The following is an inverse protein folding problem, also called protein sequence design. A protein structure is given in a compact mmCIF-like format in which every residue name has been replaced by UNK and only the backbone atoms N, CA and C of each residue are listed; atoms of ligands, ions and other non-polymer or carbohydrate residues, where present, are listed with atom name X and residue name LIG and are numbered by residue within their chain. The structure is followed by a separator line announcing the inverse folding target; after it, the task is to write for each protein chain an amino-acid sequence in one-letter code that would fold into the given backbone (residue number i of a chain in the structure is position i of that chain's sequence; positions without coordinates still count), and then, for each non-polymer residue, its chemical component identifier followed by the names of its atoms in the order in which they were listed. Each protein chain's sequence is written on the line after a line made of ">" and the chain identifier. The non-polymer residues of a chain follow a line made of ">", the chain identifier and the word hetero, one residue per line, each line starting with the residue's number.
data_IF_419308769965
#
_entry.id   IF_419308769965
#
_cell.length_a   1.000
_cell.length_b   1.000
_cell.length_c   1.000
_cell.angle_alpha   90.00
_cell.angle_beta   90.00
_cell.angle_gamma   90.00
#
_symmetry.space_group_name_H-M   'P 1'
#
loop_
_entity.id
_entity.type
_entity.pdbx_description
1 polymer ?
#
# COMPACT_ATOMS: atom_id res chain seq x y z
N UNK A 1 -7.23 -17.39 1.25
CA UNK A 1 -6.27 -16.86 1.55
C UNK A 1 -6.49 -15.31 1.89
N UNK A 2 -6.69 -14.61 0.93
CA UNK A 2 -7.28 -13.04 1.28
C UNK A 2 -8.44 -12.45 1.92
N UNK A 3 -9.38 -13.08 1.84
CA UNK A 3 -11.21 -12.96 2.44
C UNK A 3 -11.15 -13.91 4.00
N UNK A 4 -10.12 -14.40 3.76
CA UNK A 4 -10.25 -15.84 5.13
C UNK A 4 -9.59 -15.19 5.69
N UNK A 5 -9.62 -15.39 7.66
CA UNK A 5 -9.28 -14.80 9.00
C UNK A 5 -8.91 -13.72 8.96
N UNK A 6 -7.59 -13.19 9.60
CA UNK A 6 -7.50 -11.25 9.37
C UNK A 6 -7.40 -10.60 8.44
N UNK A 7 -7.36 -11.22 7.52
CA UNK A 7 -6.87 -10.25 6.29
C UNK A 7 -8.57 -9.86 5.76
N UNK A 8 -9.29 -9.96 6.20
CA UNK A 8 -10.92 -9.32 5.79
C UNK A 8 -10.90 -8.18 6.32
N UNK A 9 -10.43 -7.63 7.64
CA UNK A 9 -10.62 -6.08 7.84
C UNK A 9 -9.75 -5.43 7.15
N UNK A 10 -8.31 -6.15 6.48
CA UNK A 10 -7.45 -4.95 6.08
C UNK A 10 -8.35 -5.08 4.49
N UNK A 11 -8.73 -6.41 3.90
CA UNK A 11 -9.31 -5.87 2.50
C UNK A 11 -10.46 -4.44 2.53
N UNK A 12 -11.33 -4.83 3.59
CA UNK A 12 -12.31 -3.73 3.96
C UNK A 12 -11.87 -2.12 3.87
N UNK A 13 -10.35 -2.24 4.95
CA UNK A 13 -9.79 -0.84 5.09
C UNK A 13 -9.32 -0.40 3.95
N UNK A 14 -8.47 -1.28 2.82
CA UNK A 14 -8.12 -0.87 1.21
C UNK A 14 -9.03 -0.34 0.85
N UNK A 15 -10.36 -1.14 0.63
CA UNK A 15 -11.21 -0.69 -0.18
C UNK A 15 -11.91 0.94 0.44
N UNK A 16 -11.87 0.96 1.81
CA UNK A 16 -12.56 2.57 2.18
C UNK A 16 -11.11 3.77 2.10
N UNK A 17 -10.07 2.95 2.49
CA UNK A 17 -8.86 4.05 2.22
C UNK A 17 -7.72 4.46 1.66
N UNK A 18 -7.87 2.74 0.66
CA UNK A 18 -7.50 3.52 -0.68
C UNK A 18 -8.00 4.01 -2.06
N UNK A 19 -9.07 3.39 -2.04
CA UNK A 19 -10.63 3.73 -3.10
C UNK A 19 -11.49 4.76 -2.55
N UNK A 20 -11.96 4.25 -1.71
CA UNK A 20 -12.99 5.57 -1.54
C UNK A 20 -12.53 6.79 -0.65
N UNK A 21 -11.94 7.20 -0.23
CA UNK A 21 -11.59 7.99 0.87
C UNK A 21 -10.91 9.07 -0.55
N UNK A 22 -9.56 8.61 -1.34
CA UNK A 22 -9.24 9.38 -2.17
C UNK A 22 -9.74 10.20 -3.10
N UNK A 23 -10.43 9.08 -3.99
CA UNK A 23 -11.71 9.49 -4.56
C UNK A 23 -12.71 10.57 -3.95
N UNK A 24 -13.26 10.21 -3.03
CA UNK A 24 -13.98 10.89 -2.55
C UNK A 24 -13.39 12.45 -2.02
N UNK A 25 -11.99 12.67 -1.95
CA UNK A 25 -11.54 13.83 -1.39
C UNK A 25 -10.85 14.54 -2.69
N UNK A 26 -10.94 13.74 -3.98
CA UNK A 26 -10.69 14.26 -5.35
C UNK A 26 -11.29 14.49 -5.50
N UNK A 27 -12.87 14.33 -5.64
CA UNK A 27 -14.44 14.74 -6.15
C UNK A 27 -14.27 16.58 -6.08
N UNK A 28 -13.84 16.65 -4.88
CA UNK A 28 -14.18 18.57 -4.60
C UNK A 28 -12.51 18.94 -5.38
N UNK A 29 -12.76 20.27 -5.99
CA UNK A 29 -11.85 21.18 -6.78
C UNK A 29 -10.59 21.45 -5.57
N UNK A 30 -11.00 21.69 -4.60
CA UNK A 30 -10.45 22.50 -3.44
C UNK A 30 -8.97 21.79 -3.23
N UNK A 31 -9.07 20.64 -3.08
CA UNK A 31 -7.62 19.57 -2.22
C UNK A 31 -6.91 19.76 -3.64
N UNK A 32 -7.51 19.61 -5.21
CA UNK A 32 -6.64 19.74 -6.32
C UNK A 32 -5.98 21.04 -6.48
N UNK A 33 -6.89 22.42 -5.39
CA UNK A 33 -5.60 23.59 -6.15
C UNK A 33 -5.06 23.94 -4.67
N UNK A 34 -5.10 23.63 -3.47
CA UNK A 34 -4.01 23.86 -2.45
C UNK A 34 -3.20 22.37 -2.05
N UNK A 35 -1.79 23.01 -2.68
CA UNK A 35 -0.51 22.20 -2.12
C UNK A 35 -0.09 21.44 -0.70
N UNK A 36 -1.20 21.82 -0.13
CA UNK A 36 -0.57 21.51 1.41
C UNK A 36 -1.54 20.06 1.65
N UNK A 37 -3.19 20.31 1.17
CA UNK A 37 -4.27 19.44 0.91
C UNK A 37 -3.56 18.23 -0.27
N UNK A 38 -2.71 18.19 -1.47
CA UNK A 38 -2.58 17.73 -2.07
C UNK A 38 -1.26 16.48 -1.49
N UNK A 39 -0.25 17.32 -1.10
CA UNK A 39 0.62 16.51 0.14
C UNK A 39 0.42 15.78 0.75
N UNK A 40 -0.87 16.35 1.79
CA UNK A 40 -1.04 14.95 2.96
C UNK A 40 -2.02 14.04 1.84
N UNK A 41 -2.84 14.55 1.40
CA UNK A 41 -3.53 13.33 0.50
C UNK A 41 -2.34 12.45 -0.41
N UNK A 42 -1.11 12.60 -0.80
CA UNK A 42 0.23 11.98 -1.61
C UNK A 42 0.61 11.59 -0.84
N UNK A 43 0.83 11.60 0.81
CA UNK A 43 1.40 10.75 2.07
C UNK A 43 0.87 9.75 1.98
N UNK A 44 -0.41 10.10 2.46
CA UNK A 44 -1.85 9.28 2.85
C UNK A 44 -1.63 8.13 1.51
N UNK A 45 -1.56 8.39 0.14
CA UNK A 45 -1.73 7.23 -1.01
C UNK A 45 -0.33 6.14 -0.52
N UNK A 46 1.14 6.85 -0.31
CA UNK A 46 2.01 5.84 -0.11
C UNK A 46 2.03 4.99 0.84
N UNK A 47 1.46 5.62 1.84
CA UNK A 47 0.90 4.78 3.31
C UNK A 47 0.08 3.62 2.47
N UNK A 48 -1.15 3.96 2.54
CA UNK A 48 -2.20 3.04 1.71
C UNK A 48 -1.44 2.21 0.67
N UNK A 49 -1.04 2.44 -0.62
CA UNK A 49 -0.63 1.64 -0.89
C UNK A 49 0.76 0.60 -0.57
N UNK A 50 1.18 1.00 0.16
CA UNK A 50 2.25 0.55 0.99
C UNK A 50 1.43 -0.71 1.48
N UNK A 51 0.27 -0.76 2.06
CA UNK A 51 -0.46 -1.47 3.13
C UNK A 51 -1.20 -2.82 1.99
N UNK A 52 -1.43 -2.24 0.47
CA UNK A 52 -1.89 -2.51 -0.60
C UNK A 52 -0.55 -3.66 -0.78
N UNK A 53 0.53 -3.21 -1.16
CA UNK A 53 1.79 -4.21 -1.02
C UNK A 53 2.10 -5.26 -0.03
N UNK A 54 1.77 -4.86 0.77
CA UNK A 54 1.77 -5.67 2.35
C UNK A 54 0.58 -7.08 2.34
N UNK A 55 -0.98 -6.40 1.63
CA UNK A 55 -1.41 -7.59 1.75
C UNK A 55 -1.65 -8.16 0.44
N UNK A 56 -0.69 -7.42 -1.09
CA UNK A 56 -0.39 -8.86 -1.86
C UNK A 56 0.44 -9.57 -1.77
N UNK A 57 1.86 -9.57 -0.98
CA UNK A 57 3.20 -9.91 -0.61
C UNK A 57 2.93 -11.41 0.53
N UNK A 58 2.28 -11.18 1.27
CA UNK A 58 1.91 -11.50 2.94
C UNK A 58 1.27 -13.13 2.88
N UNK A 59 -0.10 -12.95 2.45
CA UNK A 59 -0.77 -13.86 2.21
C UNK A 59 0.10 -15.44 2.06
N UNK A 60 0.72 -16.16 2.32
CA UNK A 60 1.26 -17.64 1.87
C UNK A 60 -0.45 -18.61 2.09
N UNK A 61 -0.14 -19.12 1.71
CA UNK A 61 -1.60 -20.77 1.48
C UNK A 61 -0.37 -21.88 2.57
N UNK A 62 -0.89 -21.60 3.79
CA UNK A 62 0.25 -22.46 5.05
C UNK A 62 -0.16 -23.79 4.86
N UNK A 63 -0.58 -24.32 4.25
CA UNK A 63 -0.52 -26.17 4.26
C UNK A 63 -0.32 -26.85 3.34
N UNK A 64 0.38 -27.92 2.61
CA UNK A 64 0.06 -28.88 1.68
C UNK A 64 -1.36 -29.56 1.95
N UNK A 65 -1.80 -29.29 3.38
CA UNK A 65 -3.42 -29.54 3.36
C UNK A 65 -4.03 -28.99 2.51
N UNK A 66 -3.94 -28.07 2.84
CA UNK A 66 -5.08 -26.56 2.22
C UNK A 66 -5.08 -26.61 0.59
N UNK A 67 -3.85 -27.03 -0.10
CA UNK A 67 -3.56 -27.37 -1.48
C UNK A 67 -4.44 -28.69 -2.32
N UNK A 68 -4.24 -29.55 -1.21
CA UNK A 68 -5.33 -30.42 -1.58
C UNK A 68 -6.98 -30.35 -1.01
N UNK A 69 -7.27 -29.59 -0.45
CA UNK A 69 -8.34 -29.26 -0.33
C UNK A 69 -9.24 -27.54 -1.16
N UNK A 70 -7.75 -27.23 -1.44
CA UNK A 70 -8.59 -26.16 -2.99
C UNK A 70 -9.36 -26.52 -3.85
N UNK A 71 -10.31 -27.55 -3.93
CA UNK A 71 -11.40 -28.01 -4.36
C UNK A 71 -12.70 -27.60 -4.00
N UNK A 72 -12.47 -27.69 -2.70
CA UNK A 72 -13.71 -27.62 -1.18
C UNK A 72 -14.11 -26.08 -1.11
N UNK A 73 -15.05 -26.15 -0.78
CA UNK A 73 -15.83 -25.18 -0.30
C UNK A 73 -15.11 -24.31 0.67
N UNK A 74 -15.14 -22.78 0.42
CA UNK A 74 -14.78 -21.80 1.52
C UNK A 74 -14.51 -21.60 2.47
N UNK A 75 -15.83 -22.41 3.51
CA UNK A 75 -15.97 -22.91 4.60
C UNK A 75 -15.27 -23.64 5.53
N UNK A 76 -14.82 -24.61 5.12
CA UNK A 76 -13.89 -25.58 4.81
C UNK A 76 -12.80 -24.90 5.24
N UNK A 77 -12.36 -23.98 4.19
CA UNK A 77 -10.55 -23.42 4.14
C UNK A 77 -10.56 -22.34 5.05
N UNK A 78 -11.89 -21.66 5.70
CA UNK A 78 -11.64 -20.77 7.17
C UNK A 78 -11.66 -22.13 8.61
N UNK A 79 -12.57 -23.11 8.67
CA UNK A 79 -12.23 -23.81 9.55
C UNK A 79 -10.53 -24.25 9.97
N UNK A 80 -10.20 -24.41 9.01
CA UNK A 80 -9.15 -24.59 8.52
C UNK A 80 -8.15 -24.37 8.70
N UNK A 81 -8.33 -22.40 8.65
CA UNK A 81 -7.42 -21.58 8.89
C UNK A 81 -7.19 -21.29 10.39
N UNK A 82 -8.48 -21.62 10.67
CA UNK A 82 -8.94 -20.76 11.96
C UNK A 82 -7.90 -22.08 13.30
N UNK A 83 -7.70 -23.16 12.57
CA UNK A 83 -7.37 -24.53 13.48
C UNK A 83 -5.58 -23.94 12.79
N UNK A 84 -5.42 -23.84 12.22
CA UNK A 84 -3.96 -23.62 11.80
C UNK A 84 -3.70 -22.41 12.45
N UNK A 85 -4.19 -21.47 13.13
CA UNK A 85 -3.64 -20.46 14.13
C UNK A 85 -3.46 -20.66 15.38
N UNK A 86 -3.88 -21.59 15.89
CA UNK A 86 -3.48 -22.95 17.28
C UNK A 86 -2.71 -23.43 16.92
N UNK A 87 -1.90 -23.96 15.91
CA UNK A 87 -1.05 -24.96 15.57
C UNK A 87 0.15 -24.62 16.43
N UNK A 88 1.28 -25.24 17.34
CA UNK A 88 2.31 -25.24 17.78
C UNK A 88 3.38 -25.08 17.18
N UNK A 89 3.38 -25.26 15.73
CA UNK A 89 4.37 -24.68 14.35
C UNK A 89 3.79 -23.76 14.01
N UNK A 90 2.32 -23.17 14.28
CA UNK A 90 2.22 -21.50 13.85
C UNK A 90 3.29 -20.83 13.56
N UNK A 91 4.27 -20.54 12.52
CA UNK A 91 4.69 -19.79 11.90
C UNK A 91 4.74 -18.34 13.33
N UNK A 92 5.81 -18.00 13.94
CA UNK A 92 5.59 -16.24 14.48
C UNK A 92 5.02 -15.16 13.77
N UNK A 93 4.54 -15.63 12.54
CA UNK A 93 4.68 -14.64 11.44
C UNK A 93 2.93 -14.77 10.35
N UNK A 94 2.82 -15.55 11.34
CA UNK A 94 0.88 -16.12 11.18
C UNK A 94 0.13 -16.24 10.12
N UNK A 95 0.03 -17.49 9.39
CA UNK A 95 -0.16 -18.00 8.34
C UNK A 95 -1.67 -17.79 7.98
N UNK A 96 -2.26 -17.20 8.51
CA UNK A 96 -3.94 -16.64 8.00
C UNK A 96 -3.88 -15.14 9.08
N UNK A 97 -3.25 -14.47 9.70
CA UNK A 97 -3.75 -13.49 10.27
C UNK A 97 -2.41 -12.34 10.02
N UNK A 98 -3.27 -11.05 10.46
CA UNK A 98 -2.39 -9.45 10.03
C UNK A 98 -1.78 -9.67 11.18
N UNK A 99 -0.30 -9.83 11.07
CA UNK A 99 0.49 -9.62 12.08
C UNK A 99 2.13 -9.00 11.87
N UNK A 100 1.71 -7.39 11.81
CA UNK A 100 3.05 -6.57 11.31
C UNK A 100 3.97 -6.88 12.27
N UNK A 101 5.32 -7.14 11.87
CA UNK A 101 6.90 -7.29 12.34
C UNK A 101 7.20 -6.01 12.72
N UNK A 102 7.77 -5.46 13.33
CA UNK A 102 8.54 -4.53 13.50
C UNK A 102 9.68 -4.30 12.36
N UNK A 103 10.30 -5.77 12.19
CA UNK A 103 11.44 -5.96 10.59
C UNK A 103 11.02 -5.62 9.67
N UNK A 104 9.01 -5.32 8.89
CA UNK A 104 8.74 -5.11 8.46
C UNK A 104 8.79 -3.67 7.87
N UNK A 105 8.21 -3.12 9.10
CA UNK A 105 8.07 -1.51 8.96
C UNK A 105 9.77 -1.02 8.90
N UNK A 106 10.68 -1.47 9.82
CA UNK A 106 12.02 -1.14 9.39
C UNK A 106 12.85 -1.10 7.92
N UNK A 107 12.27 -2.18 7.45
CA UNK A 107 13.18 -2.80 6.16
C UNK A 107 12.39 -1.40 5.21
N UNK A 108 10.72 -1.47 5.23
CA UNK A 108 10.06 -0.42 4.38
C UNK A 108 11.04 1.27 4.24
N UNK A 109 10.89 1.21 5.96
CA UNK A 109 11.43 2.90 6.01
C UNK A 109 12.87 2.94 5.40
N UNK A 110 13.80 1.71 5.85
CA UNK A 110 15.51 1.41 5.01
C UNK A 110 15.38 1.83 3.80
N UNK A 111 14.42 0.91 2.98
CA UNK A 111 14.60 1.02 1.90
C UNK A 111 13.98 2.19 0.78
N UNK A 112 12.43 2.72 1.68
CA UNK A 112 11.89 4.13 1.20
C UNK A 112 12.46 5.15 1.58
N UNK A 113 13.16 5.07 2.97
CA UNK A 113 14.06 6.22 3.25
C UNK A 113 15.80 6.54 2.02
N UNK A 114 15.99 5.16 1.48
CA UNK A 114 17.11 5.17 0.63
C UNK A 114 16.81 5.77 -0.75
N UNK A 115 15.37 5.31 -1.12
CA UNK A 115 15.06 5.67 -2.53
C UNK A 115 15.18 7.07 -2.58
N UNK A 116 13.99 7.56 -1.61
CA UNK A 116 13.86 9.14 -1.66
C UNK A 116 15.18 10.10 -1.25
N UNK A 117 16.06 9.26 -0.77
CA UNK A 117 17.11 9.57 -0.56
C UNK A 117 18.43 10.17 -1.37
N UNK A 118 18.37 9.09 -2.64
CA UNK A 118 19.01 9.09 -3.69
C UNK A 118 18.06 9.70 -5.08
N UNK A 119 16.93 9.71 -4.71
CA UNK A 119 16.15 11.07 -5.72
C UNK A 119 16.63 12.25 -5.34
N UNK A 120 16.40 12.44 -4.04
CA UNK A 120 16.10 14.19 -3.69
C UNK A 120 18.07 14.31 -4.19
N UNK A 121 18.80 13.50 -3.70
CA UNK A 121 20.74 14.26 -4.34
C UNK A 121 20.52 13.92 -5.68
N UNK A 122 19.67 13.40 -6.12
CA UNK A 122 20.39 13.61 -7.83
C UNK A 122 19.31 14.67 -8.43
N UNK A 123 17.99 15.07 -7.87
CA UNK A 123 17.14 16.06 -8.73
C UNK A 123 18.14 17.06 -8.04
N UNK A 124 18.86 17.55 -7.24
CA UNK A 124 19.63 18.29 -6.43
C UNK A 124 20.77 18.64 -7.03
N UNK A 125 21.20 17.44 -8.34
CA UNK A 125 22.60 17.89 -9.07
C UNK A 125 21.99 18.50 -10.69
N UNK A 126 20.74 18.96 -10.61
CA UNK A 126 20.84 19.53 -12.42
C UNK A 126 19.20 20.24 -11.87
N UNK A 127 19.32 21.38 -13.13
CA UNK A 127 18.10 22.55 -13.32
C UNK A 127 17.15 21.79 -12.77
N UNK A 128 16.21 22.38 -11.53
CA UNK A 128 15.27 22.12 -11.55
C UNK A 128 13.64 22.54 -11.96
N UNK A 129 14.05 23.24 -13.39
CA UNK A 129 13.26 24.05 -14.20
C UNK A 129 14.09 23.61 -15.68
N UNK A 130 13.42 23.30 -16.84
CA UNK A 130 14.14 23.50 -18.29
C UNK A 130 14.52 24.75 -18.65
N UNK A 131 16.02 25.04 -18.46
CA UNK A 131 16.56 26.85 -18.82
C UNK A 131 16.02 26.47 -20.14
N UNK A 132 16.29 25.20 -21.33
CA UNK A 132 16.64 25.07 -22.57
C UNK A 132 15.70 24.89 -23.40
N UNK A 133 14.39 25.11 -22.74
CA UNK A 133 13.36 25.00 -23.39
C UNK A 133 12.51 25.69 -24.15
N UNK A 134 11.99 26.09 -25.26
CA UNK A 134 11.47 27.32 -26.16
C UNK A 134 10.31 27.61 -25.69
N UNK A 135 9.60 26.54 -24.82
CA UNK A 135 8.18 26.52 -24.64
C UNK A 135 8.18 27.15 -22.74
N UNK A 136 9.10 26.91 -22.30
CA UNK A 136 9.51 27.66 -20.85
C UNK A 136 8.20 28.94 -20.39
N UNK A 137 8.28 29.65 -21.88
CA UNK A 137 7.82 30.96 -20.71
C UNK A 137 6.19 31.02 -21.32
N UNK A 138 5.20 30.05 -22.05
CA UNK A 138 4.32 29.25 -22.46
C UNK A 138 3.78 28.88 -20.92
N UNK A 139 4.62 27.98 -20.20
CA UNK A 139 4.13 27.06 -19.16
C UNK A 139 4.16 28.24 -17.74
N UNK A 140 5.13 29.20 -18.00
CA UNK A 140 5.47 30.28 -16.90
C UNK A 140 3.77 31.07 -16.47
N UNK A 141 3.31 31.55 -17.86
CA UNK A 141 2.45 32.27 -18.15
C UNK A 141 1.10 31.51 -18.00
N UNK A 142 0.89 30.35 -17.97
CA UNK A 142 -0.50 29.05 -17.81
C UNK A 142 -0.89 29.45 -15.94
N UNK A 143 -2.40 29.99 -16.20
CA UNK A 143 -3.01 30.32 -14.86
C UNK A 143 -3.89 28.94 -15.18
N UNK A 144 -4.21 28.21 -14.25
CA UNK A 144 -5.31 27.41 -14.37
C UNK A 144 -6.29 28.00 -13.65
N UNK A 145 -7.65 28.55 -14.86
CA UNK A 145 -8.40 28.96 -14.36
C UNK A 145 -9.95 28.04 -13.34
#
# INVERSE_FOLDING_TARGET
>A
ARMIGGWQKVSILLLLGHFIIPFVLFISKHPKRFPATAAIIAVWMVLMHMLDMYWLVLPEIPSPEMWNAAGESYVTLQALADQAMTSPDASPYGYTGFAPHLLDLTCLLALGGLYTYATIKRLGSAALYPLKDPRLHESLAFENM
#
